data_IF_023908535344
#
_entry.id   IF_023908535344
#
_cell.length_a   1.000
_cell.length_b   1.000
_cell.length_c   1.000
_cell.angle_alpha   90.00
_cell.angle_beta   90.00
_cell.angle_gamma   90.00
#
_symmetry.space_group_name_H-M   'P 1'
#
loop_
_entity.id
_entity.type
_entity.pdbx_description
1 polymer ?
#
# COMPACT_ATOMS: atom_id res chain seq x y z
N UNK A 1 -10.38 2.08 -5.58
CA UNK A 1 -8.80 3.44 -4.79
C UNK A 1 -7.88 2.65 -3.82
N UNK A 2 -6.73 2.69 -4.02
CA UNK A 2 -5.85 1.77 -2.95
C UNK A 2 -5.50 3.17 -1.99
N UNK A 3 -5.42 2.48 -0.46
CA UNK A 3 -4.44 2.99 0.15
C UNK A 3 -3.22 2.26 0.68
N UNK A 4 -1.98 2.94 1.06
CA UNK A 4 -0.58 1.90 1.05
C UNK A 4 -0.51 2.66 2.57
N UNK A 5 -0.69 1.32 3.69
CA UNK A 5 -0.46 1.35 4.84
C UNK A 5 1.07 1.12 5.23
N UNK A 6 1.71 1.67 6.22
CA UNK A 6 3.07 1.60 6.68
C UNK A 6 3.32 2.28 7.58
N UNK A 7 3.01 1.58 8.71
CA UNK A 7 3.23 2.45 10.11
C UNK A 7 4.22 1.61 11.16
N UNK A 8 4.98 2.71 11.70
CA UNK A 8 5.71 2.09 13.15
C UNK A 8 4.67 1.70 14.32
N UNK A 9 4.17 3.14 14.31
CA UNK A 9 2.62 3.20 15.67
C UNK A 9 2.03 2.85 15.03
N UNK A 10 0.93 1.79 15.64
CA UNK A 10 0.00 0.99 15.24
C UNK A 10 -1.43 1.97 15.72
N UNK A 11 -0.85 3.11 16.82
CA UNK A 11 -2.52 3.50 17.44
C UNK A 11 -3.47 3.74 16.20
N UNK A 12 -4.71 3.51 16.63
CA UNK A 12 -5.96 3.79 16.20
C UNK A 12 -6.06 3.52 14.24
N UNK A 13 -4.39 2.65 14.34
CA UNK A 13 -4.74 2.41 12.43
C UNK A 13 -6.10 1.09 12.21
N UNK A 14 -5.71 0.47 13.29
CA UNK A 14 -7.33 -0.50 13.16
C UNK A 14 -8.67 0.08 12.93
N UNK A 15 -9.16 0.68 14.08
CA UNK A 15 -10.43 1.46 13.33
C UNK A 15 -10.18 2.30 12.22
N UNK A 16 -8.80 3.02 11.82
CA UNK A 16 -8.80 3.85 10.60
C UNK A 16 -8.96 2.92 9.73
N UNK A 17 -8.60 2.01 9.68
CA UNK A 17 -8.45 0.81 8.68
C UNK A 17 -9.66 0.14 8.46
N UNK A 18 -10.83 -0.17 9.40
CA UNK A 18 -11.75 -0.36 9.06
C UNK A 18 -12.94 0.50 8.37
N UNK A 19 -12.61 1.81 8.55
CA UNK A 19 -13.61 2.80 7.73
C UNK A 19 -12.92 2.63 6.43
N UNK A 20 -11.85 3.09 6.27
CA UNK A 20 -11.59 2.65 4.88
C UNK A 20 -12.04 1.31 4.29
N UNK A 21 -12.31 0.22 4.61
CA UNK A 21 -12.52 -0.71 4.28
C UNK A 21 -13.67 -0.77 4.01
N UNK A 22 -14.67 -0.28 5.07
CA UNK A 22 -16.22 0.02 4.46
C UNK A 22 -16.60 1.14 3.77
N UNK A 23 -15.68 1.82 3.21
CA UNK A 23 -15.36 2.61 2.14
C UNK A 23 -15.52 2.18 0.66
N UNK A 24 -15.06 0.79 0.85
CA UNK A 24 -14.99 0.19 -0.63
C UNK A 24 -13.21 0.40 -0.96
N UNK A 25 -12.12 0.95 0.17
CA UNK A 25 -11.15 0.89 -0.10
C UNK A 25 -10.50 0.03 0.03
N UNK A 26 -9.30 -0.65 -0.89
CA UNK A 26 -8.75 -1.66 -0.54
C UNK A 26 -7.41 -1.39 -0.10
N UNK A 27 -7.25 -2.00 0.84
CA UNK A 27 -5.67 -1.53 2.02
C UNK A 27 -4.45 -2.45 1.15
N UNK A 28 -3.63 -1.55 0.93
CA UNK A 28 -2.02 -2.25 0.68
C UNK A 28 -1.33 -2.28 2.10
N UNK A 29 -0.65 -2.98 2.53
CA UNK A 29 0.39 -3.17 4.27
C UNK A 29 1.63 -3.80 3.65
N UNK A 30 2.39 -3.67 5.05
CA UNK A 30 3.59 -4.19 5.04
C UNK A 30 4.06 -4.81 6.51
N UNK A 31 4.44 -6.50 6.54
CA UNK A 31 4.86 -6.61 7.60
C UNK A 31 4.02 -6.75 8.78
N UNK A 32 4.25 -5.98 10.07
CA UNK A 32 3.76 -6.29 11.20
C UNK A 32 2.21 -5.25 11.21
N UNK A 33 2.28 -4.47 10.15
CA UNK A 33 0.94 -3.12 10.16
C UNK A 33 0.09 -4.74 9.47
N UNK A 34 0.45 -5.10 7.92
CA UNK A 34 -0.48 -5.85 7.07
C UNK A 34 -0.92 -7.37 8.31
N UNK A 35 0.03 -8.02 9.33
CA UNK A 35 -0.63 -8.90 10.27
C UNK A 35 -1.18 -8.26 11.35
N UNK A 36 -0.89 -7.12 11.42
CA UNK A 36 -2.34 -6.33 12.52
C UNK A 36 -3.66 -7.21 11.61
N UNK A 37 -3.34 -6.16 11.00
CA UNK A 37 -5.40 -5.63 9.96
C UNK A 37 -5.83 -7.36 9.77
N UNK A 38 -4.89 -8.26 9.43
CA UNK A 38 -5.23 -9.53 8.55
C UNK A 38 -5.42 -10.73 10.13
N UNK A 39 -5.08 -10.21 10.98
CA UNK A 39 -5.38 -11.20 12.36
C UNK A 39 -6.45 -10.25 12.92
N UNK A 40 -7.18 -9.36 12.63
CA UNK A 40 -8.11 -8.99 12.98
C UNK A 40 -9.45 -8.80 11.76
N UNK A 41 -9.18 -9.77 10.40
CA UNK A 41 -10.09 -10.32 10.13
C UNK A 41 -10.23 -8.86 9.25
N UNK A 42 -9.33 -8.31 8.46
CA UNK A 42 -9.64 -7.09 7.51
C UNK A 42 -8.88 -7.50 6.40
N UNK A 43 -9.63 -7.38 5.18
CA UNK A 43 -8.98 -7.56 3.86
C UNK A 43 -7.71 -6.96 3.93
N UNK A 44 -6.83 -7.78 3.56
CA UNK A 44 -5.58 -6.83 3.74
C UNK A 44 -4.58 -7.15 2.29
N UNK A 45 -4.10 -6.71 1.46
CA UNK A 45 -2.73 -7.23 0.28
C UNK A 45 -1.21 -6.69 0.96
N UNK A 46 -0.39 -7.54 0.84
CA UNK A 46 0.47 -7.65 1.44
C UNK A 46 1.59 -7.15 0.59
N UNK A 47 2.24 -6.44 0.60
CA UNK A 47 2.90 -5.09 -0.98
C UNK A 47 4.18 -6.25 -1.58
N UNK A 48 4.48 -7.36 -0.67
CA UNK A 48 5.10 -8.78 -1.52
C UNK A 48 4.24 -8.98 -2.33
N UNK A 49 3.29 -9.32 -1.76
CA UNK A 49 2.22 -10.04 -2.68
C UNK A 49 1.76 -9.20 -4.03
N UNK A 50 1.83 -8.14 -3.82
CA UNK A 50 1.38 -7.06 -4.92
C UNK A 50 2.44 -6.94 -6.03
N UNK A 51 3.25 -6.53 -5.58
CA UNK A 51 4.92 -6.28 -6.35
C UNK A 51 5.37 -7.59 -6.90
N UNK A 52 5.23 -8.89 -6.65
CA UNK A 52 5.55 -10.27 -6.95
C UNK A 52 7.14 -10.04 -6.38
N UNK A 53 7.91 -9.51 -5.36
CA UNK A 53 8.47 -9.20 -4.98
C UNK A 53 9.23 -9.81 -3.66
N UNK A 54 10.02 -10.58 -3.08
CA UNK A 54 10.20 -11.24 -2.20
C UNK A 54 10.54 -9.81 -0.68
N UNK A 55 10.74 -9.58 0.19
CA UNK A 55 11.15 -9.46 1.21
C UNK A 55 12.63 -9.96 1.18
N UNK A 56 13.65 -8.80 1.44
CA UNK A 56 14.66 -8.53 1.53
C UNK A 56 15.53 -7.40 2.47
N UNK A 57 16.88 -7.99 2.60
CA UNK A 57 17.72 -6.96 3.16
C UNK A 57 16.33 -6.33 4.65
N UNK A 58 16.45 -7.47 5.50
CA UNK A 58 15.51 -6.96 6.35
C UNK A 58 14.36 -6.09 6.15
N UNK A 59 13.67 -6.04 5.57
CA UNK A 59 12.65 -5.25 4.42
C UNK A 59 12.90 -4.00 4.08
N UNK A 60 14.32 -3.45 4.35
CA UNK A 60 14.82 -2.42 3.54
C UNK A 60 14.33 -1.75 2.29
N UNK A 61 13.77 -2.34 1.53
CA UNK A 61 13.76 -2.18 0.31
C UNK A 61 12.19 -2.79 -0.60
N UNK A 62 11.32 -3.14 0.58
CA UNK A 62 9.78 -3.94 0.01
C UNK A 62 9.11 -3.00 -0.46
N UNK A 63 9.41 -1.61 -0.59
CA UNK A 63 8.33 -0.83 -1.11
C UNK A 63 8.81 -0.03 -1.79
N UNK A 64 10.15 -0.01 -2.57
CA UNK A 64 11.02 0.49 -3.28
C UNK A 64 10.94 -0.41 -4.70
N UNK A 65 9.61 -0.13 -5.08
CA UNK A 65 9.21 -0.85 -6.73
C UNK A 65 8.43 -0.38 -6.95
N UNK A 66 8.64 -0.17 -8.74
CA UNK A 66 7.96 0.96 -9.75
C UNK A 66 6.59 0.76 -9.48
N UNK A 67 5.80 -1.22 -8.89
CA UNK A 67 4.19 -0.90 -8.97
C UNK A 67 3.80 -0.27 -7.49
N UNK A 68 4.91 -0.01 -6.49
CA UNK A 68 4.47 1.35 -5.56
C UNK A 68 4.14 2.44 -6.19
N UNK A 69 5.97 3.02 -6.19
CA UNK A 69 6.09 4.31 -6.95
C UNK A 69 5.38 4.70 -7.47
N UNK A 70 4.82 4.07 -9.15
CA UNK A 70 4.34 4.23 -10.12
C UNK A 70 3.00 4.60 -9.58
N UNK A 71 2.00 3.68 -8.87
CA UNK A 71 1.24 4.23 -8.51
C UNK A 71 0.87 5.49 -7.22
N UNK A 72 2.03 5.37 -6.76
CA UNK A 72 2.10 6.81 -5.83
C UNK A 72 2.05 8.26 -6.89
N UNK A 73 2.88 8.53 -7.81
CA UNK A 73 3.57 9.23 -8.34
C UNK A 73 3.33 9.78 -9.46
N UNK A 74 2.31 8.70 -10.50
CA UNK A 74 1.76 9.19 -11.38
C UNK A 74 0.70 10.14 -11.68
N UNK A 75 1.25 11.05 -12.53
CA UNK A 75 -0.07 12.50 -12.75
C UNK A 75 -0.89 12.05 -13.39
N UNK A 76 -2.24 11.76 -12.55
CA UNK A 76 -3.64 11.79 -12.97
C UNK A 76 -3.66 12.77 -14.44
N UNK A 77 -3.56 13.61 -14.08
CA UNK A 77 -4.17 14.69 -15.12
C UNK A 77 -3.31 15.06 -16.46
N UNK A 78 -2.12 13.92 -16.32
CA UNK A 78 -1.56 13.53 -17.74
C UNK A 78 -1.87 12.48 -18.50
N UNK A 79 -2.41 12.35 -19.35
CA UNK A 79 -3.02 11.16 -19.81
C UNK A 79 -2.00 10.05 -19.96
N UNK A 80 -0.41 10.46 -20.35
CA UNK A 80 0.92 10.15 -20.49
C UNK A 80 1.17 8.74 -20.10
N UNK A 81 1.06 9.41 -18.70
CA UNK A 81 1.38 8.53 -17.39
C UNK A 81 0.11 7.44 -16.92
N UNK A 82 -0.74 7.88 -17.12
CA UNK A 82 -2.14 7.04 -16.97
C UNK A 82 -1.86 6.00 -17.98
N UNK A 83 -1.59 5.67 -19.39
CA UNK A 83 -1.53 5.13 -20.28
C UNK A 83 -0.36 4.49 -19.61
N UNK A 84 1.03 5.07 -19.29
CA UNK A 84 2.20 4.41 -18.91
C UNK A 84 2.08 3.11 -17.71
N UNK A 85 1.63 3.98 -16.55
CA UNK A 85 1.25 2.93 -15.44
C UNK A 85 -0.20 1.77 -15.51
N UNK A 86 -1.03 1.73 -16.49
CA UNK A 86 -1.37 1.07 -17.43
C UNK A 86 -1.07 -0.03 -18.13
N UNK A 87 -0.66 0.15 -19.07
CA UNK A 87 0.25 -0.70 -19.60
C UNK A 87 1.14 -1.48 -19.25
N UNK A 88 1.44 -1.16 -18.04
CA UNK A 88 2.87 -2.26 -17.39
C UNK A 88 1.65 -2.53 -15.55
N UNK A 89 0.51 -2.91 -15.45
CA UNK A 89 -0.16 -3.50 -14.58
C UNK A 89 -0.13 -2.52 -12.93
N UNK A 90 -0.04 -1.54 -13.24
CA UNK A 90 0.59 -0.52 -12.26
C UNK A 90 -0.52 -0.31 -11.89
N UNK A 91 -1.03 -0.67 -10.49
CA UNK A 91 -2.79 0.33 -10.36
C UNK A 91 -2.26 1.60 -8.99
N UNK A 92 -3.03 2.88 -9.23
CA UNK A 92 -3.40 3.90 -8.70
C UNK A 92 -3.77 4.00 -6.87
N UNK A 93 -2.38 4.05 -6.26
CA UNK A 93 -2.45 4.73 -4.78
C UNK A 93 -3.01 6.04 -4.56
N UNK A 94 -4.22 5.86 -3.99
CA UNK A 94 -4.52 7.02 -3.77
C UNK A 94 -4.82 7.69 -2.02
N UNK A 95 -4.13 6.66 -0.96
CA UNK A 95 -4.20 7.25 0.09
C UNK A 95 -2.69 6.54 0.80
N UNK A 96 -1.68 7.62 0.83
CA UNK A 96 -0.36 6.84 1.76
C UNK A 96 -0.66 7.36 3.49
N UNK A 97 -0.91 6.39 4.32
CA UNK A 97 -0.89 6.46 5.47
C UNK A 97 0.64 5.32 5.92
N UNK A 98 1.24 6.91 5.97
CA UNK A 98 3.14 6.34 7.12
C UNK A 98 3.38 7.45 8.43
N UNK A 99 3.74 6.27 9.17
CA UNK A 99 4.46 7.34 10.25
C UNK A 99 5.93 6.73 10.49
N UNK A 100 7.23 7.22 10.73
CA UNK A 100 8.63 6.68 10.66
C UNK A 100 9.05 5.65 11.93
N UNK A 101 10.14 5.28 11.61
CA UNK A 101 10.42 4.90 13.23
C UNK A 101 10.51 6.04 14.05
N UNK A 102 10.63 5.94 15.31
CA UNK A 102 11.04 7.44 16.62
C UNK A 102 12.62 7.48 16.47
#
# INVERSE_FOLDING_TARGET
MHALISVSDKTGILEFSRELHALGIKLLSTGGTAKLLADNGLPVTEVADHTGFPEMLDGRVKTLHPKIHGGLLARRDLPEHMAAIKAHGIETIDLLIVNLYP
#
